data_IF_693911155200
#
_entry.id   IF_693911155200
#
_cell.length_a   1.000
_cell.length_b   1.000
_cell.length_c   1.000
_cell.angle_alpha   90.00
_cell.angle_beta   90.00
_cell.angle_gamma   90.00
#
_symmetry.space_group_name_H-M   'P 1'
#
loop_
_entity.id
_entity.type
_entity.pdbx_description
1 polymer ?
#
# COMPACT_ATOMS: atom_id res chain seq x y z
N UNK A 1 25.90 -12.43 7.74
CA UNK A 1 25.28 -13.29 7.27
C UNK A 1 24.92 -13.10 6.05
N UNK A 2 25.27 -14.57 5.02
CA UNK A 2 25.08 -14.47 3.65
C UNK A 2 23.50 -14.70 3.39
N UNK A 3 22.67 -14.00 2.67
CA UNK A 3 21.10 -14.31 2.60
C UNK A 3 21.07 -15.39 1.95
N UNK A 4 22.34 -16.27 1.04
CA UNK A 4 22.17 -17.59 0.86
C UNK A 4 21.91 -18.87 1.92
N UNK A 5 22.41 -18.67 2.79
CA UNK A 5 21.88 -19.27 4.27
C UNK A 5 20.82 -19.90 4.90
N UNK A 6 19.97 -18.48 4.51
CA UNK A 6 18.80 -18.81 5.51
C UNK A 6 17.86 -19.64 4.81
N UNK A 7 17.85 -20.12 3.65
CA UNK A 7 17.12 -20.93 2.63
C UNK A 7 17.65 -22.70 2.67
N UNK A 8 16.62 -23.40 3.28
CA UNK A 8 17.07 -24.66 3.16
C UNK A 8 17.49 -25.18 1.97
N UNK A 9 18.66 -26.13 1.67
CA UNK A 9 18.97 -26.48 0.14
C UNK A 9 18.37 -27.13 -0.46
N UNK A 10 18.61 -26.78 -1.90
CA UNK A 10 17.86 -27.56 -3.30
C UNK A 10 16.22 -27.20 -3.51
N UNK A 11 16.05 -26.38 -4.15
CA UNK A 11 14.71 -26.44 -5.18
C UNK A 11 14.04 -25.27 -4.91
N UNK A 12 14.44 -23.96 -5.58
CA UNK A 12 14.29 -22.40 -5.58
C UNK A 12 13.27 -21.94 -6.59
N UNK A 13 12.10 -22.31 -5.89
CA UNK A 13 10.70 -21.99 -6.16
C UNK A 13 9.86 -21.63 -5.04
N UNK A 14 9.66 -22.28 -3.82
CA UNK A 14 8.69 -21.96 -3.03
C UNK A 14 9.34 -22.55 -1.57
N UNK A 15 10.57 -22.09 -1.42
CA UNK A 15 11.16 -22.00 0.01
C UNK A 15 11.06 -20.65 1.20
N UNK A 16 9.80 -21.17 1.67
CA UNK A 16 9.49 -20.31 3.30
C UNK A 16 11.04 -20.30 3.82
N UNK A 17 11.66 -18.69 3.95
CA UNK A 17 12.74 -18.64 5.03
C UNK A 17 12.35 -19.29 6.46
N UNK A 18 13.55 -20.13 6.97
CA UNK A 18 13.43 -21.04 8.17
C UNK A 18 13.10 -19.94 9.16
N UNK A 19 13.04 -18.99 9.30
CA UNK A 19 12.28 -17.61 10.60
C UNK A 19 11.37 -17.61 10.40
N UNK A 20 10.39 -17.45 8.67
CA UNK A 20 9.27 -17.35 8.40
C UNK A 20 8.45 -18.65 8.96
N UNK A 21 9.02 -19.94 8.34
CA UNK A 21 8.37 -21.24 8.59
C UNK A 21 8.04 -21.54 10.35
N UNK A 22 9.16 -20.43 11.38
CA UNK A 22 8.82 -20.82 12.68
C UNK A 22 7.34 -20.03 12.97
N UNK A 23 6.89 -19.10 11.82
CA UNK A 23 5.69 -18.55 12.38
C UNK A 23 3.99 -19.17 12.42
N UNK A 24 3.48 -18.84 13.08
CA UNK A 24 1.77 -19.54 12.92
C UNK A 24 1.68 -19.34 11.59
N UNK A 25 0.52 -20.32 10.71
CA UNK A 25 0.01 -20.39 9.67
C UNK A 25 -1.00 -18.86 9.76
N UNK A 26 -1.59 -18.39 10.59
CA UNK A 26 -2.31 -17.33 10.70
C UNK A 26 -1.53 -15.83 10.46
N UNK A 27 -0.21 -15.96 11.23
CA UNK A 27 0.63 -14.88 11.03
C UNK A 27 1.47 -14.84 9.35
N UNK A 28 1.91 -16.04 9.04
CA UNK A 28 2.19 -16.33 7.35
C UNK A 28 1.00 -15.48 6.81
N UNK A 29 -0.14 -15.71 6.67
CA UNK A 29 -1.45 -15.35 5.91
C UNK A 29 -1.63 -14.04 6.09
N UNK A 30 -1.39 -13.74 7.04
CA UNK A 30 -2.06 -12.18 7.30
C UNK A 30 -0.38 -11.86 6.46
N UNK A 31 0.66 -11.66 6.42
CA UNK A 31 1.90 -11.06 6.21
C UNK A 31 1.66 -11.06 4.61
N UNK A 32 1.16 -12.32 4.56
CA UNK A 32 0.83 -12.50 2.69
C UNK A 32 0.17 -11.82 2.30
N UNK A 33 -1.07 -11.37 3.20
CA UNK A 33 -2.57 -10.47 1.99
C UNK A 33 -1.51 -9.33 2.66
N UNK A 34 -1.44 -8.96 3.21
CA UNK A 34 -0.53 -7.63 3.23
C UNK A 34 -0.06 -7.54 2.57
N UNK A 35 1.00 -7.59 1.89
CA UNK A 35 2.33 -8.09 0.99
C UNK A 35 1.14 -7.92 -0.53
N UNK A 36 0.08 -9.10 -0.76
CA UNK A 36 -1.18 -9.36 -1.97
C UNK A 36 -1.39 -7.08 -1.81
N UNK A 37 -2.11 -7.26 -0.92
CA UNK A 37 -3.04 -5.76 -0.98
C UNK A 37 -2.00 -4.33 -0.99
N UNK A 38 -0.97 -4.61 -0.50
CA UNK A 38 0.57 -3.59 -1.06
C UNK A 38 0.41 -3.58 -2.56
N UNK A 39 0.88 -4.66 -2.90
CA UNK A 39 0.46 -5.43 -4.69
C UNK A 39 0.06 -4.60 -5.22
N UNK A 40 -1.26 -4.50 -4.53
CA UNK A 40 -2.29 -3.60 -5.96
C UNK A 40 -2.02 -2.53 -6.07
N UNK A 41 -1.67 -1.60 -5.25
CA UNK A 41 -1.43 -0.11 -5.31
C UNK A 41 -0.31 -0.11 -6.44
N UNK A 42 0.76 -1.07 -6.50
CA UNK A 42 1.98 -0.93 -7.52
C UNK A 42 1.45 -1.25 -8.83
N UNK A 43 0.18 -2.01 -8.52
CA UNK A 43 -0.21 -2.53 -10.06
C UNK A 43 -0.74 -1.27 -11.37
N UNK A 44 -0.92 -1.00 -12.23
CA UNK A 44 -1.17 -0.46 -13.53
C UNK A 44 -2.48 0.24 -13.44
N UNK A 45 -3.56 -0.94 -13.18
CA UNK A 45 -5.07 -0.77 -13.02
C UNK A 45 -5.54 -1.89 -11.94
N UNK A 46 -6.08 -1.75 -11.05
CA UNK A 46 -6.63 -2.55 -9.94
C UNK A 46 -8.32 -2.98 -11.56
N UNK A 47 -7.85 -4.10 -11.62
CA UNK A 47 -8.82 -4.86 -12.36
C UNK A 47 -10.18 -4.86 -11.35
N UNK A 48 -10.88 -5.23 -12.45
CA UNK A 48 -12.39 -5.94 -11.63
C UNK A 48 -12.26 -7.73 -10.70
N UNK A 49 -11.64 -8.05 -11.16
CA UNK A 49 -10.87 -8.99 -10.30
C UNK A 49 -10.92 -9.03 -9.33
N UNK A 50 -9.36 -8.20 -9.36
CA UNK A 50 -8.68 -7.18 -8.10
C UNK A 50 -9.75 -6.57 -7.01
N UNK A 51 -11.10 -6.13 -7.60
CA UNK A 51 -12.11 -5.58 -6.51
C UNK A 51 -12.91 -6.94 -5.97
N UNK A 52 -13.10 -7.85 -6.49
CA UNK A 52 -13.38 -8.96 -6.33
C UNK A 52 -12.61 -10.12 -5.31
N UNK A 53 -11.52 -9.91 -5.38
CA UNK A 53 -10.77 -9.89 -4.62
C UNK A 53 -10.16 -9.25 -3.28
N UNK A 54 -10.30 -7.79 -2.94
CA UNK A 54 -10.46 -7.01 -2.76
C UNK A 54 -11.56 -7.17 -1.47
N UNK A 55 -12.91 -7.35 -1.97
CA UNK A 55 -13.97 -7.50 -1.01
C UNK A 55 -13.98 -9.13 -0.16
N UNK A 56 -13.62 -10.28 -0.64
CA UNK A 56 -12.84 -11.47 0.29
C UNK A 56 -11.97 -11.06 1.07
N UNK A 57 -11.22 -10.32 0.78
CA UNK A 57 -10.30 -9.74 1.73
C UNK A 57 -10.74 -8.88 3.13
N UNK A 58 -11.84 -7.96 2.44
CA UNK A 58 -12.21 -7.51 3.74
C UNK A 58 -13.14 -7.81 4.74
N UNK A 59 -13.18 -8.97 4.51
CA UNK A 59 -13.77 -10.22 5.13
C UNK A 59 -13.06 -10.67 6.31
N UNK A 60 -11.59 -10.47 5.85
CA UNK A 60 -10.23 -11.52 6.79
C UNK A 60 -10.58 -11.11 8.15
N UNK A 61 -9.91 -12.47 8.95
CA UNK A 61 -9.98 -12.44 10.42
C UNK A 61 -9.09 -11.48 11.10
N UNK A 62 -7.90 -10.97 10.47
CA UNK A 62 -7.20 -9.68 10.73
C UNK A 62 -7.68 -8.22 10.40
N UNK A 63 -7.70 -7.59 11.52
CA UNK A 63 -8.01 -6.29 11.63
C UNK A 63 -7.18 -5.66 10.56
N UNK A 64 -5.92 -6.00 10.49
CA UNK A 64 -5.42 -5.20 9.43
C UNK A 64 -5.54 -5.50 7.87
N UNK A 65 -5.60 -6.59 7.52
CA UNK A 65 -5.71 -7.05 6.12
C UNK A 65 -7.37 -6.28 5.89
N UNK A 66 -8.28 -6.38 7.16
CA UNK A 66 -9.79 -5.81 6.14
C UNK A 66 -9.27 -4.25 6.13
N UNK A 67 -8.98 -3.46 7.50
CA UNK A 67 -8.57 -2.16 6.96
C UNK A 67 -7.66 -1.83 5.90
N UNK A 68 -6.57 -2.43 5.36
CA UNK A 68 -5.92 -2.25 4.12
C UNK A 68 -6.97 -2.72 3.26
N UNK A 69 -7.63 -4.01 2.90
CA UNK A 69 -8.46 -4.22 2.06
C UNK A 69 -9.46 -3.22 1.80
N UNK A 70 -10.53 -2.78 2.32
CA UNK A 70 -11.29 -1.65 2.82
C UNK A 70 -10.36 -0.54 1.63
N UNK A 71 -9.32 0.00 2.52
CA UNK A 71 -9.17 1.38 2.06
C UNK A 71 -8.17 0.60 0.30
N UNK A 72 -7.75 0.18 -0.05
CA UNK A 72 -7.10 -0.14 -1.38
C UNK A 72 -8.62 -0.16 -2.15
N UNK A 73 -9.83 -0.78 -1.85
CA UNK A 73 -11.11 -0.58 -2.26
C UNK A 73 -11.53 0.20 -2.65
N UNK A 74 -11.33 1.76 -1.49
CA UNK A 74 -11.87 2.90 -1.45
C UNK A 74 -11.38 3.35 -3.02
N UNK A 75 -9.78 3.69 -3.21
CA UNK A 75 -8.78 4.03 -3.91
C UNK A 75 -9.16 3.48 -5.67
N UNK A 76 -9.86 2.01 -5.62
CA UNK A 76 -9.64 1.35 -6.63
C UNK A 76 -10.87 1.80 -7.56
N UNK A 77 -12.26 2.50 -6.38
CA UNK A 77 -13.26 2.79 -7.25
C UNK A 77 -13.54 4.10 -7.29
N UNK A 78 -12.63 4.96 -6.48
CA UNK A 78 -11.94 6.58 -7.02
C UNK A 78 -10.92 6.21 -8.62
N UNK A 79 -10.08 5.98 -8.41
CA UNK A 79 -9.12 5.86 -9.53
C UNK A 79 -8.47 4.72 -9.63
N UNK A 80 -8.83 3.41 -10.43
CA UNK A 80 -8.30 2.02 -10.55
C UNK A 80 -6.80 2.11 -10.99
N UNK A 81 -6.58 3.16 -11.84
CA UNK A 81 -5.63 3.51 -13.02
C UNK A 81 -4.03 4.28 -12.31
N UNK A 82 -3.34 3.64 -12.06
CA UNK A 82 -1.86 3.98 -11.85
C UNK A 82 -1.27 5.41 -11.91
N UNK A 83 -2.00 5.44 -13.06
CA UNK A 83 -1.16 7.38 -13.77
C UNK A 83 -1.92 8.08 -13.36
N UNK A 84 -1.53 9.21 -12.18
CA UNK A 84 -1.78 10.10 -11.13
C UNK A 84 -2.50 9.88 -10.36
N UNK A 85 -3.08 8.62 -10.05
CA UNK A 85 -3.99 8.28 -9.12
C UNK A 85 -3.79 9.26 -7.67
N UNK A 86 -2.08 8.97 -6.98
CA UNK A 86 -2.50 10.12 -6.04
C UNK A 86 -2.45 11.41 -6.34
N UNK A 87 -1.90 11.89 -7.50
CA UNK A 87 -2.32 13.28 -7.22
C UNK A 87 -3.70 13.70 -7.35
N UNK A 88 -4.86 12.82 -8.12
CA UNK A 88 -6.03 12.89 -7.69
C UNK A 88 -6.79 12.59 -6.67
N UNK A 89 -6.38 11.87 -6.03
CA UNK A 89 -6.48 11.22 -4.52
C UNK A 89 -6.36 12.96 -3.80
N UNK A 90 -5.01 13.78 -3.55
CA UNK A 90 -4.83 14.87 -3.23
C UNK A 90 -5.73 15.96 -3.62
N UNK A 91 -6.26 15.92 -4.98
CA UNK A 91 -6.83 16.79 -5.47
C UNK A 91 -8.21 16.76 -5.02
N UNK A 92 -8.86 15.60 -5.30
CA UNK A 92 -10.44 14.90 -5.14
C UNK A 92 -10.62 15.03 -3.57
N UNK A 93 -9.93 14.01 -3.12
CA UNK A 93 -10.04 12.82 -2.00
C UNK A 93 -8.89 13.20 -0.83
N UNK A 94 -8.46 14.32 -0.61
CA UNK A 94 -7.95 14.53 0.13
C UNK A 94 -7.36 13.64 1.71
N UNK A 95 -8.65 13.54 2.20
CA UNK A 95 -8.78 12.38 3.18
C UNK A 95 -8.79 11.10 3.29
N UNK A 96 -9.48 10.76 1.68
CA UNK A 96 -8.31 8.99 1.79
C UNK A 96 -7.01 9.09 1.45
N UNK A 97 -6.38 10.04 1.09
CA UNK A 97 -4.81 9.85 0.94
C UNK A 97 -4.21 9.92 2.27
N UNK A 98 -5.05 10.95 2.91
CA UNK A 98 -4.46 11.21 4.39
C UNK A 98 -4.30 9.79 5.03
N UNK A 99 -5.51 8.82 5.02
CA UNK A 99 -5.95 7.98 5.92
C UNK A 99 -5.01 6.81 5.45
N UNK A 100 -4.54 6.63 3.73
CA UNK A 100 -3.71 5.62 3.81
C UNK A 100 -2.30 5.72 3.60
N UNK A 101 -1.89 7.43 4.30
CA UNK A 101 -0.45 7.34 4.75
C UNK A 101 -0.62 7.11 6.27
N UNK A 102 -1.37 7.09 6.97
CA UNK A 102 -1.55 6.86 8.27
C UNK A 102 -1.24 5.22 8.63
N UNK A 103 -1.79 4.67 7.70
CA UNK A 103 -2.03 2.81 7.74
C UNK A 103 -0.94 2.47 6.75
N UNK A 104 -0.37 2.74 6.15
CA UNK A 104 0.79 2.21 5.15
C UNK A 104 2.17 3.17 5.78
N UNK A 105 2.17 4.21 6.56
CA UNK A 105 3.21 4.93 7.50
C UNK A 105 3.95 6.05 6.41
N UNK A 106 4.24 6.75 7.16
CA UNK A 106 5.18 8.07 6.00
C UNK A 106 6.36 7.35 5.38
N UNK A 107 7.36 6.63 5.78
CA UNK A 107 8.43 5.66 4.90
C UNK A 107 7.62 5.19 3.84
N UNK A 108 6.60 4.91 3.53
CA UNK A 108 6.09 3.99 2.01
C UNK A 108 5.76 5.01 1.13
N UNK A 109 4.95 6.22 1.96
CA UNK A 109 4.57 7.48 1.03
C UNK A 109 5.90 8.60 0.65
N UNK A 110 7.13 8.30 1.15
CA UNK A 110 8.07 8.81 0.70
C UNK A 110 8.53 8.00 -0.49
N UNK A 111 8.81 6.67 -0.27
CA UNK A 111 9.32 6.04 -1.03
C UNK A 111 8.15 5.67 -2.38
N UNK A 112 7.19 6.16 -2.58
CA UNK A 112 5.88 6.02 -3.21
C UNK A 112 6.25 7.53 -3.63
N UNK A 113 6.07 8.82 -2.91
CA UNK A 113 5.68 9.74 -3.81
C UNK A 113 7.11 10.20 -4.38
N UNK A 114 8.26 10.15 -4.65
CA UNK A 114 9.66 10.26 -5.34
C UNK A 114 9.04 9.66 -6.55
N UNK A 115 8.75 8.56 -6.83
CA UNK A 115 8.60 7.94 -7.93
C UNK A 115 7.18 7.94 -8.68
N UNK A 116 6.35 8.96 -7.77
CA UNK A 116 5.00 9.43 -8.86
C UNK A 116 5.14 10.94 -8.96
N UNK A 117 5.59 11.85 -8.34
CA UNK A 117 6.04 13.32 -8.33
C UNK A 117 7.52 13.37 -8.99
N UNK A 118 8.60 13.06 -9.35
CA UNK A 118 9.50 13.15 -9.61
C UNK A 118 9.71 12.97 -10.79
N UNK A 119 9.03 13.01 -11.54
CA UNK A 119 9.17 12.92 -13.66
C UNK A 119 8.40 13.79 -14.49
N UNK A 120 7.39 14.64 -14.00
CA UNK A 120 7.09 16.06 -14.36
C UNK A 120 7.27 17.10 -13.77
N UNK A 121 7.78 17.87 -13.96
CA UNK A 121 8.15 19.74 -13.11
C UNK A 121 6.71 19.82 -12.99
N UNK A 122 5.86 20.14 -13.71
CA UNK A 122 4.57 20.70 -13.62
C UNK A 122 3.80 20.30 -12.70
N UNK A 123 3.91 18.58 -12.27
CA UNK A 123 3.19 17.96 -11.10
C UNK A 123 3.80 18.10 -9.56
N UNK A 124 4.79 18.48 -9.80
CA UNK A 124 6.09 18.89 -8.82
C UNK A 124 5.24 19.75 -7.80
N UNK A 125 5.79 20.86 -8.56
CA UNK A 125 4.97 22.52 -8.31
C UNK A 125 3.69 22.49 -7.61
N UNK A 126 2.45 21.50 -8.27
CA UNK A 126 1.14 21.87 -8.14
C UNK A 126 0.92 21.12 -6.43
N UNK A 127 1.67 20.00 -6.63
CA UNK A 127 1.51 19.09 -5.39
C UNK A 127 1.82 19.61 -4.35
N UNK A 128 3.02 20.46 -3.97
CA UNK A 128 3.29 21.52 -2.78
C UNK A 128 2.86 22.87 -2.54
N UNK A 129 2.08 23.11 -3.87
CA UNK A 129 1.17 24.44 -3.83
C UNK A 129 0.01 24.04 -3.11
N UNK A 130 -0.76 22.54 -3.51
CA UNK A 130 -1.98 22.71 -2.48
C UNK A 130 -2.05 22.99 -1.09
N UNK A 131 -2.94 23.41 -0.50
CA UNK A 131 -3.10 24.03 0.95
C UNK A 131 -2.99 22.72 1.39
N UNK A 132 -1.48 22.92 1.98
CA UNK A 132 -1.25 22.04 3.15
C UNK A 132 -2.88 22.06 4.53
N UNK A 133 -2.99 20.98 4.81
CA UNK A 133 -4.25 20.77 5.85
C UNK A 133 -3.28 21.54 6.91
N UNK A 134 -3.90 22.86 7.24
CA UNK A 134 -3.22 23.58 8.74
C UNK A 134 -3.28 22.37 9.87
N UNK A 135 -1.99 22.89 9.92
CA UNK A 135 -0.79 21.88 11.12
C UNK A 135 -1.75 23.00 12.18
N UNK A 136 -2.81 22.37 12.55
CA UNK A 136 -3.29 23.28 14.11
C UNK A 136 -2.56 22.26 14.68
N UNK A 137 -1.02 22.58 15.51
CA UNK A 137 -0.50 22.56 16.75
C UNK A 137 -0.83 23.18 17.58
N UNK A 138 -2.29 23.50 17.73
CA UNK A 138 -2.54 24.35 19.44
C UNK A 138 -1.38 23.91 20.74
N UNK A 139 -0.81 24.94 20.49
CA UNK A 139 0.30 25.35 21.64
C UNK A 139 -0.58 25.86 22.89
N UNK A 140 -0.51 24.89 23.52
CA UNK A 140 -1.10 24.97 25.04
C UNK A 140 -0.13 24.71 26.06
#
# INVERSE_FOLDING_TARGET
>A
MRANERFGGRGHRIHICRDCQRLPRSELDRIERLDELRGFLDQSNISERNRESLKLLAAHESPEVRTLAALVEDVARVHPRRRRRFSNLARNHPDLLKRMISILGDEWWDEVSVRFIGSNTDDFDEFYSLPQPDQGIDSE
#
